data_IF_605219734365
#
_entry.id   IF_605219734365
#
_cell.length_a   1.000
_cell.length_b   1.000
_cell.length_c   1.000
_cell.angle_alpha   90.00
_cell.angle_beta   90.00
_cell.angle_gamma   90.00
#
_symmetry.space_group_name_H-M   'P 1'
#
loop_
_entity.id
_entity.type
_entity.pdbx_description
1 polymer ?
#
# COMPACT_ATOMS: atom_id res chain seq x y z
N UNK A 1 -8.91 4.10 6.82
CA UNK A 1 -9.65 3.72 8.19
C UNK A 1 -10.13 2.25 7.69
N UNK A 2 -10.81 2.26 6.05
CA UNK A 2 -11.25 0.77 5.56
C UNK A 2 -9.77 -0.24 5.87
N UNK A 3 -9.10 -0.43 5.52
CA UNK A 3 -8.53 -1.69 5.66
C UNK A 3 -8.28 -1.92 6.84
N UNK A 4 -8.28 -0.99 8.28
CA UNK A 4 -7.76 -1.29 9.27
C UNK A 4 -9.22 -2.58 10.66
N UNK A 5 -10.06 -2.75 9.75
CA UNK A 5 -10.99 -3.11 9.94
C UNK A 5 -11.46 -4.53 8.57
N UNK A 6 -10.75 -4.87 8.08
CA UNK A 6 -10.62 -6.29 7.34
C UNK A 6 -10.61 -7.49 8.72
N UNK A 7 -10.79 -8.09 7.91
CA UNK A 7 -10.74 -9.54 9.17
C UNK A 7 -9.60 -10.65 8.77
N UNK A 8 -9.21 -10.35 8.13
CA UNK A 8 -7.58 -10.35 7.81
C UNK A 8 -6.22 -9.35 7.63
N UNK A 9 -5.44 -9.28 8.13
CA UNK A 9 -4.41 -8.23 7.93
C UNK A 9 -3.22 -8.67 8.38
N UNK A 10 -2.35 -8.30 7.48
CA UNK A 10 -0.54 -8.20 7.68
C UNK A 10 0.02 -7.25 8.08
N UNK A 11 0.30 -7.41 9.54
CA UNK A 11 1.22 -6.24 9.99
C UNK A 11 2.39 -6.50 10.24
N UNK A 12 3.59 -5.92 10.34
CA UNK A 12 4.70 -5.50 10.58
C UNK A 12 5.03 -4.86 11.12
N UNK A 13 6.01 -4.64 12.33
CA UNK A 13 6.75 -3.96 13.76
C UNK A 13 8.27 -4.28 13.49
N UNK A 14 8.94 -3.25 14.06
CA UNK A 14 10.43 -3.22 14.79
C UNK A 14 10.52 -3.16 16.15
N UNK A 15 10.83 -4.58 16.21
CA UNK A 15 10.85 -5.20 17.68
C UNK A 15 12.88 -5.35 17.66
N UNK A 16 13.39 -4.65 19.03
CA UNK A 16 14.96 -5.34 18.86
C UNK A 16 15.71 -5.55 17.72
N UNK A 17 16.04 -4.39 16.88
CA UNK A 17 17.22 -4.40 15.89
C UNK A 17 16.25 -5.23 14.64
N UNK A 18 14.85 -5.63 14.47
CA UNK A 18 14.39 -6.77 13.65
C UNK A 18 13.14 -6.31 13.04
N UNK A 19 13.03 -6.54 11.84
CA UNK A 19 11.43 -6.50 11.77
C UNK A 19 10.55 -8.04 11.80
N UNK A 20 9.85 -7.79 12.32
CA UNK A 20 8.41 -9.08 13.17
C UNK A 20 7.24 -9.07 12.16
N UNK A 21 7.21 -9.63 11.44
CA UNK A 21 5.97 -9.51 10.31
C UNK A 21 4.87 -10.93 10.67
N UNK A 22 3.43 -9.85 11.31
CA UNK A 22 2.28 -10.86 12.23
C UNK A 22 1.08 -11.36 10.71
N UNK A 23 0.52 -12.19 10.94
CA UNK A 23 -0.63 -12.42 9.98
C UNK A 23 -2.06 -12.42 10.97
N UNK A 24 -2.88 -11.24 10.48
CA UNK A 24 -3.73 -11.64 12.12
C UNK A 24 -4.92 -12.22 11.02
N UNK A 25 -5.51 -13.45 11.84
CA UNK A 25 -7.04 -13.69 11.29
C UNK A 25 -8.36 -13.39 12.40
N UNK A 26 -8.94 -12.73 12.45
CA UNK A 26 -10.11 -12.46 12.73
C UNK A 26 -11.74 -13.46 12.56
N UNK A 27 -11.13 -14.22 11.41
CA UNK A 27 -12.37 -14.89 11.23
C UNK A 27 -12.40 -16.30 12.01
N UNK A 28 -13.64 -17.26 11.36
CA UNK A 28 -14.22 -18.47 12.38
C UNK A 28 -13.52 -19.69 11.44
N UNK A 29 -12.57 -19.39 10.40
CA UNK A 29 -11.74 -20.27 9.76
C UNK A 29 -10.39 -20.18 9.89
N UNK A 30 -9.68 -21.54 9.81
CA UNK A 30 -8.21 -21.00 9.70
C UNK A 30 -7.65 -20.64 8.11
N UNK A 31 -6.60 -20.21 7.98
CA UNK A 31 -6.49 -20.06 6.05
C UNK A 31 -5.03 -20.91 5.85
N UNK A 32 -5.10 -21.04 4.98
CA UNK A 32 -3.56 -22.10 3.80
C UNK A 32 -3.54 -20.67 3.14
N UNK A 33 -2.39 -20.00 3.05
CA UNK A 33 -2.04 -18.87 2.11
C UNK A 33 -0.14 -19.10 1.84
N UNK A 34 -0.33 -18.45 0.90
CA UNK A 34 1.47 -17.77 0.48
C UNK A 34 1.38 -16.45 0.76
N UNK A 35 2.32 -16.27 2.17
CA UNK A 35 2.96 -15.39 2.08
C UNK A 35 4.29 -14.80 1.00
N UNK A 36 4.08 -13.46 0.56
CA UNK A 36 5.32 -13.34 0.32
C UNK A 36 5.65 -12.00 0.55
N UNK A 37 6.89 -11.88 1.18
CA UNK A 37 7.82 -10.82 1.69
C UNK A 37 8.55 -10.46 0.54
N UNK A 38 8.78 -9.20 0.29
CA UNK A 38 9.45 -8.32 -0.55
C UNK A 38 10.20 -7.31 -0.13
N UNK A 39 11.80 -6.98 0.09
CA UNK A 39 12.04 -5.50 0.64
C UNK A 39 12.18 -5.16 -0.91
N UNK A 40 11.72 -3.75 -1.31
CA UNK A 40 11.86 -2.80 -1.99
C UNK A 40 12.80 -1.84 -2.11
N UNK A 41 13.33 -0.96 -2.97
CA UNK A 41 13.63 0.34 -2.97
C UNK A 41 12.20 0.99 -3.40
N UNK A 42 12.34 2.57 -3.65
CA UNK A 42 11.14 3.70 -3.85
C UNK A 42 11.26 3.63 -4.99
N UNK A 43 11.90 3.04 -6.20
CA UNK A 43 12.14 2.89 -7.85
C UNK A 43 11.31 1.45 -8.43
N UNK A 44 11.08 0.37 -7.08
CA UNK A 44 10.45 -0.89 -7.18
C UNK A 44 11.64 -1.80 -7.38
N UNK A 45 12.89 -1.69 -7.51
CA UNK A 45 13.87 -2.89 -8.17
C UNK A 45 13.46 -3.59 -6.17
N UNK A 46 13.82 -5.05 -6.30
CA UNK A 46 13.74 -6.11 -5.47
C UNK A 46 14.89 -6.03 -5.12
N UNK A 47 15.01 -5.94 -3.62
CA UNK A 47 16.45 -5.90 -2.97
C UNK A 47 16.79 -7.67 -2.09
N UNK A 48 15.54 -7.72 -1.49
CA UNK A 48 15.14 -9.27 -1.04
C UNK A 48 13.86 -9.42 -1.40
N UNK A 49 13.74 -10.99 -1.44
CA UNK A 49 12.36 -11.74 -1.11
C UNK A 49 12.42 -12.94 -0.67
N UNK A 50 11.28 -13.18 -0.23
CA UNK A 50 10.98 -14.76 0.49
C UNK A 50 9.62 -14.94 0.20
N UNK A 51 9.06 -16.12 0.22
CA UNK A 51 7.72 -16.69 -0.01
C UNK A 51 7.84 -17.81 0.53
N UNK A 52 6.62 -17.87 1.33
CA UNK A 52 6.25 -19.33 1.98
C UNK A 52 4.65 -19.81 2.33
N UNK A 53 4.47 -21.12 2.23
CA UNK A 53 3.25 -21.39 2.67
C UNK A 53 2.84 -21.22 3.91
N UNK A 54 1.78 -20.66 4.76
CA UNK A 54 1.70 -20.63 5.86
C UNK A 54 0.06 -20.94 6.24
N UNK A 55 -0.13 -21.13 7.71
CA UNK A 55 -1.31 -22.12 8.47
C UNK A 55 -1.59 -20.72 9.09
N UNK A 56 -2.67 -20.08 8.57
CA UNK A 56 -2.77 -18.91 10.25
C UNK A 56 -4.34 -19.59 10.25
N UNK A 57 -4.08 -19.95 11.89
CA UNK A 57 -5.37 -20.17 12.57
C UNK A 57 -6.73 -19.22 12.70
N UNK A 58 -7.92 -19.46 12.96
CA UNK A 58 -8.69 -18.78 13.18
C UNK A 58 -8.96 -17.84 14.73
N UNK A 59 -8.96 -16.61 14.63
CA UNK A 59 -8.88 -16.03 15.93
C UNK A 59 -7.95 -15.75 16.20
N UNK A 60 -6.51 -15.31 15.29
CA UNK A 60 -5.45 -15.86 16.52
C UNK A 60 -4.43 -14.35 15.07
N UNK A 61 -3.30 -14.08 15.98
CA UNK A 61 -2.65 -13.53 16.02
C UNK A 61 -0.93 -14.18 15.73
N UNK A 62 -0.06 -14.48 14.49
CA UNK A 62 0.55 -15.26 14.40
C UNK A 62 1.96 -14.63 13.60
N UNK A 63 2.70 -14.70 13.96
CA UNK A 63 4.23 -14.43 13.61
C UNK A 63 4.89 -15.37 12.72
N UNK A 64 5.06 -14.60 11.16
CA UNK A 64 5.65 -15.96 10.37
C UNK A 64 7.05 -15.27 9.81
N UNK A 65 7.49 -14.27 10.05
CA UNK A 65 8.85 -13.44 9.88
C UNK A 65 9.39 -13.09 10.35
N UNK A 66 11.14 -13.11 10.50
CA UNK A 66 11.25 -12.33 11.14
C UNK A 66 12.76 -12.12 10.57
N UNK A 67 13.35 -10.75 10.55
CA UNK A 67 14.36 -10.49 9.78
C UNK A 67 15.45 -9.37 10.58
N UNK A 68 16.79 -9.54 10.81
CA UNK A 68 17.53 -8.06 11.21
C UNK A 68 17.60 -6.51 10.06
N UNK A 69 17.49 -5.66 10.69
CA UNK A 69 17.78 -4.34 10.50
C UNK A 69 19.00 -3.82 9.81
N UNK A 70 20.06 -5.15 10.02
CA UNK A 70 21.56 -4.18 10.28
C UNK A 70 21.69 -3.62 8.55
N UNK A 71 21.15 -4.79 7.57
CA UNK A 71 21.29 -4.72 6.37
C UNK A 71 20.16 -4.30 5.45
N UNK A 72 19.55 -3.43 5.98
CA UNK A 72 18.41 -2.86 5.52
C UNK A 72 18.74 -1.00 5.25
N UNK A 73 18.38 -0.62 3.79
CA UNK A 73 18.71 0.90 4.01
C UNK A 73 17.10 1.44 4.26
N UNK A 74 17.59 2.04 5.60
CA UNK A 74 15.77 1.96 5.97
C UNK A 74 15.10 3.69 5.35
N UNK A 75 16.41 4.57 4.67
CA UNK A 75 15.39 5.65 4.41
C UNK A 75 15.02 5.61 2.55
N UNK A 76 16.26 4.65 2.10
CA UNK A 76 15.54 4.53 0.53
C UNK A 76 14.98 3.07 0.21
N UNK A 77 14.06 2.09 1.44
CA UNK A 77 13.58 0.89 1.07
C UNK A 77 12.41 0.98 1.92
N UNK A 78 11.41 0.10 1.41
CA UNK A 78 9.71 -0.27 2.18
C UNK A 78 10.11 -1.91 2.27
N UNK A 79 9.13 -2.61 3.04
CA UNK A 79 8.22 -3.70 2.87
C UNK A 79 7.55 -3.76 2.30
N UNK A 80 7.33 -4.85 1.21
CA UNK A 80 5.75 -4.85 1.03
C UNK A 80 6.00 -6.24 1.42
N UNK A 81 4.30 -6.63 2.61
CA UNK A 81 4.01 -8.12 2.61
C UNK A 81 2.68 -8.34 1.34
N UNK A 82 2.51 -9.34 0.90
CA UNK A 82 1.62 -9.95 -0.16
C UNK A 82 0.51 -11.41 0.32
N UNK A 83 -0.17 -11.58 0.49
CA UNK A 83 -1.13 -12.60 0.41
C UNK A 83 -2.62 -12.34 -0.31
N UNK A 84 -3.00 -13.59 -1.05
CA UNK A 84 -3.41 -13.08 -2.32
C UNK A 84 -3.92 -12.01 -2.57
N UNK A 85 -4.96 -11.16 -2.74
CA UNK A 85 -4.86 -9.78 -3.36
C UNK A 85 -5.03 -8.45 -2.49
N UNK A 86 -4.20 -9.05 -0.84
CA UNK A 86 -4.01 -8.16 0.18
C UNK A 86 -2.35 -7.94 0.03
N UNK A 87 -2.64 -6.81 -0.12
CA UNK A 87 -0.81 -6.27 0.02
C UNK A 87 -0.95 -5.40 1.17
N UNK A 88 0.02 -4.87 2.18
CA UNK A 88 0.80 -4.30 3.37
C UNK A 88 2.44 -3.59 3.12
N UNK A 89 2.49 -2.47 3.19
CA UNK A 89 3.81 -1.75 2.86
C UNK A 89 3.91 -0.88 4.34
N UNK A 90 5.51 -1.83 4.92
CA UNK A 90 5.75 -0.89 5.71
C UNK A 90 7.23 -0.17 5.78
N UNK A 91 7.14 1.38 6.16
CA UNK A 91 8.26 1.93 6.30
C UNK A 91 9.42 1.36 7.50
N UNK A 92 10.94 1.16 7.46
CA UNK A 92 11.86 0.83 8.24
C UNK A 92 12.05 2.55 8.86
N UNK A 93 11.47 3.64 8.44
CA UNK A 93 11.39 4.83 9.74
C UNK A 93 10.14 5.83 9.61
N UNK A 94 10.21 6.78 9.92
CA UNK A 94 9.10 7.60 10.03
C UNK A 94 9.53 8.66 8.72
N UNK A 95 8.00 8.68 8.17
CA UNK A 95 8.20 9.37 6.93
C UNK A 95 8.75 10.81 6.66
N UNK A 96 9.24 11.43 7.50
CA UNK A 96 10.42 12.73 7.18
C UNK A 96 12.05 12.38 7.31
N UNK A 97 12.12 10.88 7.53
CA UNK A 97 13.50 10.18 7.32
C UNK A 97 13.20 9.36 6.07
N UNK A 98 12.50 9.74 5.12
CA UNK A 98 12.63 8.91 3.88
C UNK A 98 12.78 9.15 3.16
N UNK A 99 14.13 8.94 1.64
CA UNK A 99 14.31 10.22 0.76
C UNK A 99 13.43 9.44 -0.33
N UNK A 100 12.18 10.41 -0.08
CA UNK A 100 11.23 10.01 -1.49
C UNK A 100 11.49 10.29 -2.79
N UNK A 101 11.63 9.86 -3.43
CA UNK A 101 12.17 10.51 -4.95
C UNK A 101 11.14 11.33 -5.50
N UNK A 102 11.24 11.98 -6.51
CA UNK A 102 10.55 13.18 -7.39
C UNK A 102 10.40 11.91 -8.33
N UNK A 103 8.56 12.54 -8.71
CA UNK A 103 8.04 11.49 -9.52
C UNK A 103 6.80 12.15 -10.24
N UNK A 104 6.28 11.57 -11.38
CA UNK A 104 4.47 12.09 -11.74
C UNK A 104 4.00 11.00 -11.21
N UNK A 105 2.43 11.27 -11.09
CA UNK A 105 1.35 10.79 -11.04
C UNK A 105 1.00 11.16 -12.48
N UNK A 106 0.57 9.70 -13.16
CA UNK A 106 0.01 9.66 -14.44
C UNK A 106 -1.24 9.04 -14.10
N UNK A 107 -2.24 9.91 -14.66
CA UNK A 107 -3.41 9.10 -14.67
C UNK A 107 -4.26 8.90 -16.18
N UNK A 108 -5.51 8.06 -15.84
CA UNK A 108 -6.25 7.76 -17.16
C UNK A 108 -7.57 7.34 -16.51
N UNK A 109 -8.70 8.04 -17.06
CA UNK A 109 -9.90 8.36 -16.27
C UNK A 109 -10.57 8.00 -17.47
N UNK A 110 -11.66 6.69 -17.09
CA UNK A 110 -12.64 6.24 -17.90
C UNK A 110 -13.95 6.53 -17.36
N UNK A 111 -15.06 7.23 -18.03
CA UNK A 111 -16.38 7.18 -17.68
C UNK A 111 -17.07 6.58 -17.20
N UNK A 112 -17.93 6.13 -16.51
CA UNK A 112 -19.15 4.71 -16.46
C UNK A 112 -20.21 5.43 -16.19
N UNK A 113 -21.57 4.57 -16.28
CA UNK A 113 -23.02 5.30 -16.10
C UNK A 113 -22.91 5.78 -14.66
N UNK A 114 -22.40 5.28 -13.33
CA UNK A 114 -22.46 5.63 -12.20
C UNK A 114 -21.42 6.44 -11.66
N UNK A 115 -20.09 6.95 -12.86
CA UNK A 115 -19.10 7.72 -12.06
C UNK A 115 -18.06 7.58 -13.47
N UNK A 116 -16.74 7.32 -12.42
CA UNK A 116 -15.11 7.22 -13.17
C UNK A 116 -14.54 5.89 -12.75
N UNK A 117 -13.32 5.11 -13.67
CA UNK A 117 -12.71 5.13 -12.92
C UNK A 117 -11.78 5.38 -13.36
N UNK A 118 -10.74 5.71 -12.19
CA UNK A 118 -9.39 6.62 -11.93
C UNK A 118 -8.30 5.50 -11.86
N UNK A 119 -7.82 5.65 -12.81
CA UNK A 119 -6.22 4.62 -12.88
C UNK A 119 -5.14 5.44 -12.96
N UNK A 120 -4.16 5.42 -11.20
CA UNK A 120 -3.09 6.03 -11.23
C UNK A 120 -1.76 5.20 -11.84
N UNK A 121 -0.93 5.58 -12.15
CA UNK A 121 0.60 4.59 -12.31
C UNK A 121 1.57 6.06 -12.04
N UNK A 122 2.88 5.59 -11.51
CA UNK A 122 3.52 6.16 -10.85
C UNK A 122 5.13 5.29 -11.34
N UNK A 123 6.03 5.62 -11.52
CA UNK A 123 7.64 4.75 -12.21
C UNK A 123 8.30 4.62 -10.58
N UNK A 124 7.96 5.64 -9.50
CA UNK A 124 8.59 5.47 -8.54
C UNK A 124 7.31 5.97 -7.38
N UNK A 125 7.58 5.41 -5.91
CA UNK A 125 6.77 5.39 -5.09
C UNK A 125 6.28 6.69 -4.58
N UNK A 126 5.27 7.23 -4.99
CA UNK A 126 4.27 7.86 -4.36
C UNK A 126 4.06 7.44 -3.10
N UNK A 127 4.17 8.50 -2.04
CA UNK A 127 3.67 7.84 -0.38
C UNK A 127 2.43 8.83 -0.13
N UNK A 128 1.62 8.42 0.51
CA UNK A 128 -0.03 9.25 0.49
C UNK A 128 -0.77 9.80 -0.15
N UNK A 129 -0.38 9.07 -1.59
CA UNK A 129 -1.78 9.45 -2.42
C UNK A 129 -3.20 9.83 -2.16
N UNK A 130 -3.48 11.18 -2.51
CA UNK A 130 -4.60 11.66 -1.92
C UNK A 130 -5.31 12.45 -3.22
N UNK A 131 -6.54 11.60 -3.20
CA UNK A 131 -7.37 12.01 -4.36
C UNK A 131 -8.65 13.15 -3.64
N UNK A 132 -8.77 14.63 -4.85
CA UNK A 132 -9.71 16.04 -3.92
C UNK A 132 -10.57 16.15 -5.08
N UNK A 133 -12.12 16.27 -5.04
CA UNK A 133 -12.55 16.79 -5.79
C UNK A 133 -13.83 17.40 -4.87
N UNK A 134 -14.28 18.69 -5.58
CA UNK A 134 -15.43 19.71 -4.83
C UNK A 134 -16.40 19.21 -5.45
N UNK A 135 -16.80 18.53 -5.77
CA UNK A 135 -18.16 17.24 -6.19
C UNK A 135 -18.42 16.43 -5.44
N UNK A 136 -19.79 16.61 -5.19
CA UNK A 136 -20.16 15.75 -4.36
C UNK A 136 -20.18 13.80 -4.98
N UNK A 137 -19.73 13.20 -4.09
CA UNK A 137 -19.18 11.67 -4.38
C UNK A 137 -18.49 11.09 -3.23
N UNK A 138 -18.22 9.91 -4.03
CA UNK A 138 -17.29 8.73 -2.92
C UNK A 138 -16.10 8.31 -3.71
N UNK A 139 -15.01 8.14 -3.41
CA UNK A 139 -14.14 7.19 -3.60
C UNK A 139 -13.81 6.23 -3.06
N UNK A 140 -13.39 5.18 -4.07
CA UNK A 140 -13.67 3.62 -3.24
C UNK A 140 -12.21 2.99 -2.19
N UNK A 141 -11.04 4.23 -2.57
CA UNK A 141 -10.10 4.44 -2.05
C UNK A 141 -9.27 5.57 -2.19
N UNK A 142 -8.88 6.22 -0.75
CA UNK A 142 -7.63 7.49 -0.51
C UNK A 142 -6.98 7.21 0.29
N UNK A 143 -6.06 8.50 0.37
CA UNK A 143 -4.41 8.22 1.20
C UNK A 143 -3.95 6.92 1.76
N UNK A 144 -3.67 6.33 0.25
CA UNK A 144 -2.92 5.10 -0.40
C UNK A 144 -1.27 5.26 -1.02
N UNK A 145 -0.65 4.45 -0.51
CA UNK A 145 0.94 4.27 -1.05
C UNK A 145 0.72 3.84 -2.81
N UNK A 146 0.79 4.76 -4.07
CA UNK A 146 0.91 3.97 -4.97
C UNK A 146 2.28 3.72 -5.56
N UNK A 147 2.46 1.87 -5.02
CA UNK A 147 3.68 1.27 -5.51
C UNK A 147 4.53 2.00 -6.67
N UNK A 148 5.52 1.85 -6.84
CA UNK A 148 6.35 1.74 -8.33
C UNK A 148 5.75 0.63 -9.64
N UNK A 149 5.70 1.03 -10.45
CA UNK A 149 4.82 0.58 -11.68
C UNK A 149 4.29 -0.12 -11.53
N UNK A 150 2.87 -0.49 -10.39
CA UNK A 150 1.78 -0.76 -10.16
C UNK A 150 0.77 -0.08 -9.97
N UNK A 151 -0.24 -0.64 -11.51
CA UNK A 151 -1.33 0.56 -11.38
C UNK A 151 -2.27 0.26 -10.28
N UNK A 152 -2.55 1.45 -9.91
CA UNK A 152 -3.91 1.42 -8.80
C UNK A 152 -4.96 2.05 -9.61
N UNK A 153 -6.21 1.40 -9.67
CA UNK A 153 -7.86 2.02 -9.74
C UNK A 153 -8.78 1.72 -8.40
N UNK A 154 -9.03 3.27 -9.04
CA UNK A 154 -10.15 3.83 -7.82
C UNK A 154 -11.82 4.09 -8.63
N UNK A 155 -12.72 3.45 -8.53
CA UNK A 155 -13.76 4.23 -8.24
C UNK A 155 -14.46 5.33 -7.69
N UNK A 156 -14.78 6.37 -8.38
CA UNK A 156 -15.70 7.42 -7.88
C UNK A 156 -17.27 7.69 -8.55
N UNK A 157 -17.75 7.60 -7.18
CA UNK A 157 -19.20 7.47 -7.58
C UNK A 157 -19.68 9.15 -7.15
N UNK A 158 -20.00 9.05 -8.36
CA UNK A 158 -20.75 10.76 -8.69
C UNK A 158 -21.87 10.54 -9.87
N UNK A 159 -22.81 11.84 -9.73
CA UNK A 159 -24.01 11.42 -10.81
C UNK A 159 -23.45 12.91 -11.85
N UNK A 160 -22.04 13.99 -11.35
CA UNK A 160 -22.31 14.61 -12.30
C UNK A 160 -20.56 15.35 -11.98
N UNK A 161 -19.86 15.02 -13.02
CA UNK A 161 -18.30 15.39 -13.33
C UNK A 161 -17.83 15.65 -14.76
N UNK A 162 -17.07 17.03 -14.38
CA UNK A 162 -16.43 17.29 -15.62
C UNK A 162 -14.76 16.71 -14.89
N UNK A 163 -14.21 16.27 -15.92
CA UNK A 163 -12.96 15.85 -15.90
C UNK A 163 -11.63 16.69 -15.35
N UNK A 164 -11.88 17.64 -15.31
CA UNK A 164 -11.05 18.86 -14.66
C UNK A 164 -11.10 19.27 -13.35
N UNK A 165 -12.21 18.07 -12.50
CA UNK A 165 -12.01 18.55 -11.60
C UNK A 165 -11.22 18.15 -10.04
N UNK A 166 -10.46 16.72 -10.45
CA UNK A 166 -9.49 15.80 -9.74
C UNK A 166 -8.28 16.67 -9.21
N UNK A 167 -8.08 16.94 -8.12
CA UNK A 167 -6.89 17.23 -7.72
C UNK A 167 -6.08 15.69 -7.40
N UNK A 168 -5.20 15.48 -7.22
CA UNK A 168 -4.16 14.51 -7.12
C UNK A 168 -2.79 14.46 -6.47
N UNK A 169 -2.49 14.44 -5.04
CA UNK A 169 -1.57 15.25 -4.49
C UNK A 169 -0.62 13.66 -3.63
N UNK A 170 0.66 13.80 -3.45
CA UNK A 170 0.90 13.00 -2.72
C UNK A 170 2.09 13.72 -1.71
N UNK A 171 2.60 12.86 -0.49
CA UNK A 171 3.71 13.49 0.33
C UNK A 171 4.57 14.51 -0.18
N UNK A 172 4.71 13.57 -1.41
CA UNK A 172 6.32 14.52 -2.12
C UNK A 172 6.03 15.62 -3.14
N UNK A 173 4.54 16.01 -3.41
CA UNK A 173 3.90 16.81 -4.11
C UNK A 173 3.79 18.42 -3.04
N UNK A 174 3.81 18.09 -1.57
CA UNK A 174 3.17 19.03 -0.53
C UNK A 174 4.85 19.29 -0.18
N UNK A 175 6.00 18.56 -0.33
CA UNK A 175 7.32 19.23 0.15
C UNK A 175 7.71 20.46 -0.65
N UNK A 176 7.63 20.90 -1.75
CA UNK A 176 7.45 22.17 -2.67
C UNK A 176 7.31 23.40 -1.61
#
# INVERSE_FOLDING_TARGET
AKKAFENVLISSIIKHDSVETFVINDTFNSLKVRLKLAVIDFYGKEIWSDSKEIEVLKNSSQQFYRFPLDKIDKENTMLVAEFKNKKSTFYFTKPKGLNLPKGEIQKDIIKTENGFYITLKSTVLQKDVFLFTAKKGHFSDNFFDLLPNTPKTILFTSTSLDLKDFEIRSLQSIQE
#
